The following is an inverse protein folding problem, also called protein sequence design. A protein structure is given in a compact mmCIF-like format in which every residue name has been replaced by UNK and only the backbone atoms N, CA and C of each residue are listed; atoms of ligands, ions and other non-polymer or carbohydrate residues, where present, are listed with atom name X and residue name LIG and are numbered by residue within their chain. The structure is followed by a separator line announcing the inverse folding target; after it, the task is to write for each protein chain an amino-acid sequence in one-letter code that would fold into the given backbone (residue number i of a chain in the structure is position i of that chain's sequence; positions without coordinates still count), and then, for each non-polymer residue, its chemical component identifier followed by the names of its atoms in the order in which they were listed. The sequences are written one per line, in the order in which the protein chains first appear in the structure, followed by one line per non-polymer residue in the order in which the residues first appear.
data_IF_713385156024
#
_entry.id   IF_713385156024
#
_cell.length_a   1.000
_cell.length_b   1.000
_cell.length_c   1.000
_cell.angle_alpha   90.00
_cell.angle_beta   90.00
_cell.angle_gamma   90.00
#
_symmetry.space_group_name_H-M   'P 1'
#
loop_
_entity.id
_entity.type
_entity.pdbx_description
1 polymer ?
#
# COMPACT_ATOMS: atom_id res chain seq x y z
N UNK A 1 -66.88 2.73 47.47
CA UNK A 1 -65.86 1.90 47.15
C UNK A 1 -65.20 0.83 46.02
N UNK A 2 -64.41 0.77 45.01
CA UNK A 2 -64.08 -0.45 43.96
C UNK A 2 -64.54 -0.70 43.00
N UNK A 3 -64.84 0.62 41.81
CA UNK A 3 -65.46 1.02 40.51
C UNK A 3 -65.02 1.71 39.53
N UNK A 4 -64.31 3.20 40.36
CA UNK A 4 -63.88 4.13 39.53
C UNK A 4 -62.95 4.37 39.24
N UNK A 5 -61.75 3.21 39.85
CA UNK A 5 -60.86 3.60 39.25
C UNK A 5 -59.49 2.86 38.23
N UNK A 6 -60.72 1.93 37.59
CA UNK A 6 -60.07 0.54 36.73
C UNK A 6 -59.95 1.83 35.18
N UNK A 7 -60.83 2.26 34.90
CA UNK A 7 -61.27 3.11 33.85
C UNK A 7 -60.11 4.31 33.16
N UNK A 8 -58.85 4.76 33.88
CA UNK A 8 -58.00 5.69 33.83
C UNK A 8 -56.68 5.02 33.59
N UNK A 9 -56.79 3.71 33.98
CA UNK A 9 -55.21 3.25 33.63
C UNK A 9 -55.40 2.30 32.10
N UNK A 10 -56.46 2.28 31.43
CA UNK A 10 -56.30 1.81 30.25
C UNK A 10 -56.46 2.64 29.27
N UNK A 11 -56.33 4.15 29.23
CA UNK A 11 -56.24 5.25 28.50
C UNK A 11 -54.84 5.41 27.86
N UNK A 12 -54.40 5.27 28.88
CA UNK A 12 -52.23 5.28 29.03
C UNK A 12 -51.60 4.95 28.36
N UNK A 13 -52.04 3.54 27.25
CA UNK A 13 -51.43 2.80 26.76
C UNK A 13 -50.91 2.67 25.62
N UNK A 14 -51.76 3.51 24.43
CA UNK A 14 -51.82 3.29 23.00
C UNK A 14 -51.05 4.16 22.67
N UNK A 15 -49.91 4.92 23.02
CA UNK A 15 -49.02 5.52 22.37
C UNK A 15 -47.82 5.27 22.33
N UNK A 16 -47.33 4.15 22.82
CA UNK A 16 -45.99 3.76 22.51
C UNK A 16 -45.61 3.33 21.21
N UNK A 17 -46.06 4.27 20.32
CA UNK A 17 -45.21 3.91 19.18
C UNK A 17 -43.83 4.05 19.12
N UNK A 18 -42.99 3.09 19.36
CA UNK A 18 -41.26 2.85 18.90
C UNK A 18 -41.22 3.58 17.52
N UNK A 19 -40.39 5.08 18.34
CA UNK A 19 -39.83 5.75 17.26
C UNK A 19 -38.51 4.91 16.63
N UNK A 20 -39.05 4.20 16.09
CA UNK A 20 -37.69 3.76 14.64
C UNK A 20 -37.52 4.98 14.25
N UNK A 21 -36.35 5.61 15.04
CA UNK A 21 -35.52 6.17 14.24
C UNK A 21 -35.22 5.63 12.67
N UNK A 22 -35.36 5.96 11.87
CA UNK A 22 -35.31 5.41 10.77
C UNK A 22 -34.01 5.37 10.45
N UNK A 23 -32.82 4.21 10.20
CA UNK A 23 -31.54 4.39 10.35
C UNK A 23 -31.20 4.41 8.69
N UNK A 24 -30.35 5.90 9.19
CA UNK A 24 -30.27 6.56 8.46
C UNK A 24 -29.20 6.00 7.18
N UNK A 25 -29.53 5.54 6.49
CA UNK A 25 -28.79 4.73 5.00
C UNK A 25 -28.01 5.73 4.74
N UNK A 26 -26.56 5.90 6.05
CA UNK A 26 -25.41 6.09 5.33
C UNK A 26 -25.35 5.89 3.51
N UNK A 27 -25.70 6.77 2.53
CA UNK A 27 -25.51 5.83 1.60
C UNK A 27 -23.89 5.55 1.29
N UNK A 28 -23.99 4.40 0.61
CA UNK A 28 -22.62 3.73 0.37
C UNK A 28 -21.66 4.08 -0.25
N UNK A 29 -20.22 4.87 0.42
CA UNK A 29 -19.74 5.80 -1.46
C UNK A 29 -19.57 5.00 -2.30
N UNK A 30 -20.09 5.42 -3.79
CA UNK A 30 -19.76 4.87 -4.66
C UNK A 30 -18.32 4.93 -5.15
N UNK A 31 -17.46 4.80 -5.66
CA UNK A 31 -16.17 4.78 -5.78
C UNK A 31 -16.11 4.25 -7.43
N UNK A 32 -17.15 4.07 -8.54
CA UNK A 32 -16.92 3.42 -9.69
C UNK A 32 -15.86 4.17 -10.58
N UNK A 33 -16.01 5.37 -10.90
CA UNK A 33 -14.93 5.34 -11.73
C UNK A 33 -13.27 5.36 -11.05
N UNK A 34 -13.18 5.79 -9.98
CA UNK A 34 -11.86 5.04 -9.32
C UNK A 34 -11.68 3.44 -9.20
N UNK A 35 -12.32 3.07 -8.97
CA UNK A 35 -12.90 1.35 -9.42
C UNK A 35 -12.36 1.09 -10.92
N UNK A 36 -12.42 1.48 -11.58
CA UNK A 36 -12.26 1.93 -12.91
C UNK A 36 -10.78 2.23 -13.29
N UNK A 37 -10.11 2.89 -12.71
CA UNK A 37 -8.98 3.21 -12.91
C UNK A 37 -7.85 2.16 -12.11
N UNK A 38 -8.81 1.84 -11.05
CA UNK A 38 -7.44 1.12 -9.93
C UNK A 38 -7.28 -0.12 -11.60
N UNK A 39 -8.58 -0.75 -11.33
CA UNK A 39 -8.65 -1.83 -12.45
C UNK A 39 -7.61 -2.23 -13.50
N UNK A 40 -7.98 -0.44 -14.35
CA UNK A 40 -7.02 -0.38 -15.33
C UNK A 40 -5.40 -0.50 -15.22
N UNK A 41 -5.25 -0.02 -13.97
CA UNK A 41 -3.52 -0.95 -13.48
C UNK A 41 -3.55 -1.58 -12.72
N UNK A 42 -4.50 -2.50 -12.47
CA UNK A 42 -4.41 -3.67 -11.72
C UNK A 42 -4.02 -4.07 -10.12
N UNK A 43 -4.82 -2.77 -9.94
CA UNK A 43 -4.61 -2.24 -8.40
C UNK A 43 -5.96 -2.90 -7.99
N UNK A 44 -6.00 -2.82 -6.41
CA UNK A 44 -6.96 -2.65 -5.75
C UNK A 44 -7.57 -0.68 -5.49
N UNK A 45 -8.31 -0.96 -5.28
CA UNK A 45 -8.89 0.48 -4.63
C UNK A 45 -8.04 0.93 -3.89
N UNK A 46 -7.62 0.44 -2.34
CA UNK A 46 -6.84 0.50 -1.64
C UNK A 46 -5.34 0.98 -2.35
N UNK A 47 -4.48 0.14 -2.90
CA UNK A 47 -3.57 0.36 -3.41
C UNK A 47 -3.36 1.82 -4.29
N UNK A 48 -4.16 1.74 -5.08
CA UNK A 48 -4.48 2.49 -6.26
C UNK A 48 -4.31 3.75 -5.37
N UNK A 49 -5.21 4.33 -4.17
CA UNK A 49 -5.36 5.89 -4.11
C UNK A 49 -4.36 5.86 -2.81
N UNK A 50 -3.46 4.64 -1.84
CA UNK A 50 -2.24 5.21 -1.02
C UNK A 50 -0.82 4.99 -1.69
N UNK A 51 -0.62 4.82 -3.16
CA UNK A 51 0.11 4.69 -3.59
C UNK A 51 1.46 3.19 -2.81
N UNK A 52 0.49 2.35 -2.75
CA UNK A 52 1.15 0.74 -2.27
C UNK A 52 0.48 -0.38 -3.53
N UNK A 53 1.56 -1.45 -2.78
CA UNK A 53 1.48 -2.62 -3.61
C UNK A 53 1.32 -3.56 -2.14
N UNK A 54 0.15 -4.51 -2.21
CA UNK A 54 -0.15 -5.09 -1.39
C UNK A 54 -0.39 -6.64 -1.77
N UNK A 55 -0.15 -7.20 -3.10
CA UNK A 55 -0.81 -7.93 -3.56
C UNK A 55 0.05 -8.03 -4.95
N UNK A 56 -0.03 -9.59 -5.61
CA UNK A 56 0.53 -9.62 -7.08
C UNK A 56 0.17 -11.03 -6.66
N UNK A 57 -0.39 -11.53 -8.56
CA UNK A 57 -0.90 -12.49 -8.88
C UNK A 57 0.32 -13.44 -8.77
N UNK A 58 0.50 -14.65 -8.37
CA UNK A 58 0.96 -15.79 -8.22
C UNK A 58 2.12 -16.08 -7.26
N UNK A 59 1.96 -15.35 -6.42
CA UNK A 59 2.74 -14.54 -4.77
C UNK A 59 2.37 -14.63 -3.73
N UNK A 60 2.02 -15.93 -2.90
CA UNK A 60 1.76 -15.46 -1.47
C UNK A 60 2.84 -14.85 -0.35
N UNK A 61 2.56 -14.39 0.79
CA UNK A 61 3.09 -13.79 1.65
C UNK A 61 4.04 -12.55 1.10
N UNK A 62 3.89 -11.64 0.26
CA UNK A 62 4.99 -11.09 -0.27
C UNK A 62 5.12 -9.79 0.76
N UNK A 63 6.34 -9.02 1.18
CA UNK A 63 5.98 -7.94 2.16
C UNK A 63 4.88 -6.58 1.27
N UNK A 64 3.90 -6.19 1.77
CA UNK A 64 3.53 -5.02 1.04
C UNK A 64 4.61 -3.78 1.54
N UNK A 65 4.41 -3.26 0.38
CA UNK A 65 4.88 -2.07 0.18
C UNK A 65 4.35 -0.38 -0.31
N UNK A 66 5.08 0.85 -0.18
CA UNK A 66 4.40 1.93 0.02
C UNK A 66 5.54 2.91 -0.27
N UNK A 67 5.16 3.89 -0.94
CA UNK A 67 6.29 5.04 -0.99
C UNK A 67 5.61 6.86 -0.55
N UNK A 68 5.53 7.14 0.73
CA UNK A 68 5.26 8.54 1.53
C UNK A 68 6.55 9.69 -0.16
N UNK A 69 5.54 10.76 0.57
CA UNK A 69 6.26 11.84 -0.24
C UNK A 69 7.87 12.23 0.81
N UNK A 70 8.53 12.67 0.60
CA UNK A 70 9.95 12.85 1.07
C UNK A 70 11.00 12.10 0.20
N UNK A 71 11.42 12.47 -1.09
CA UNK A 71 12.54 12.22 -1.66
C UNK A 71 13.31 12.78 -1.27
N UNK A 72 14.55 12.41 -1.36
CA UNK A 72 15.70 13.39 -1.32
C UNK A 72 16.33 13.40 -2.79
N UNK A 73 16.62 14.70 -3.01
CA UNK A 73 17.19 14.57 -4.43
C UNK A 73 18.12 16.33 -4.40
N UNK A 74 18.99 15.88 -4.73
CA UNK A 74 19.90 17.39 -5.25
C UNK A 74 20.09 17.77 -3.72
N UNK A 75 20.84 16.88 -3.17
CA UNK A 75 21.26 17.18 -1.81
C UNK A 75 20.23 17.73 -0.66
N UNK A 76 18.84 17.34 -1.08
CA UNK A 76 18.13 17.90 -0.36
C UNK A 76 17.05 16.91 -0.05
N UNK A 77 15.93 16.96 1.13
CA UNK A 77 14.71 16.70 1.13
C UNK A 77 13.63 17.54 0.13
N UNK A 78 12.80 16.87 -0.41
CA UNK A 78 11.21 17.58 -1.66
C UNK A 78 10.41 16.95 -1.01
N UNK A 79 9.34 17.54 -1.22
CA UNK A 79 7.97 16.97 -1.26
C UNK A 79 8.04 16.32 -2.54
N UNK A 80 8.66 15.44 -3.33
CA UNK A 80 8.63 14.88 -4.48
C UNK A 80 8.33 13.29 -3.70
N UNK A 81 7.41 12.37 -4.37
CA UNK A 81 7.02 10.92 -4.55
C UNK A 81 7.44 10.31 -5.24
N UNK A 82 7.84 9.05 -4.75
CA UNK A 82 8.45 7.76 -5.75
C UNK A 82 7.07 6.91 -5.56
N UNK A 83 6.40 7.07 -6.95
CA UNK A 83 5.19 5.84 -7.51
C UNK A 83 5.80 4.77 -7.01
N UNK A 84 4.94 3.73 -6.84
CA UNK A 84 4.84 2.37 -6.34
C UNK A 84 4.05 1.57 -6.95
N UNK A 85 4.20 0.88 -8.12
CA UNK A 85 3.55 0.30 -9.06
C UNK A 85 3.86 -1.43 -9.18
N UNK A 86 2.50 -2.17 -9.86
CA UNK A 86 3.11 -3.62 -9.84
C UNK A 86 4.14 -4.07 -11.07
N UNK A 87 4.14 -5.37 -10.52
CA UNK A 87 5.09 -5.76 -12.20
C UNK A 87 3.98 -6.88 -12.37
N UNK A 88 4.44 -7.22 -13.72
CA UNK A 88 4.17 -8.46 -14.25
C UNK A 88 4.71 -9.73 -13.91
N UNK A 89 4.17 -10.69 -13.61
CA UNK A 89 4.44 -12.22 -13.46
C UNK A 89 5.94 -12.55 -13.78
N UNK A 90 6.00 -11.98 -14.99
CA UNK A 90 7.85 -12.75 -15.55
C UNK A 90 8.56 -12.27 -14.43
N UNK A 91 8.77 -10.58 -14.23
CA UNK A 91 9.78 -9.70 -13.14
C UNK A 91 9.49 -10.12 -11.84
N UNK A 92 8.16 -10.87 -11.52
CA UNK A 92 8.26 -11.53 -10.38
C UNK A 92 8.97 -12.77 -10.29
N UNK A 93 8.79 -13.66 -11.64
CA UNK A 93 9.65 -14.81 -11.43
C UNK A 93 10.54 -14.37 -11.56
N UNK A 94 11.49 -13.28 -12.35
CA UNK A 94 12.88 -12.92 -12.35
C UNK A 94 13.54 -12.91 -10.74
N UNK A 95 12.45 -12.16 -10.33
CA UNK A 95 13.03 -11.21 -8.95
C UNK A 95 13.20 -12.67 -8.00
N UNK A 96 12.51 -13.47 -7.68
CA UNK A 96 12.11 -14.82 -7.14
C UNK A 96 13.25 -15.42 -7.32
N UNK A 97 14.33 -15.49 -8.67
CA UNK A 97 15.16 -16.21 -9.14
C UNK A 97 16.25 -15.57 -8.57
N UNK A 98 16.22 -14.42 -8.56
CA UNK A 98 17.12 -13.52 -8.04
C UNK A 98 17.36 -13.85 -6.44
N UNK A 99 16.33 -13.69 -5.73
CA UNK A 99 16.51 -14.29 -4.32
C UNK A 99 17.26 -15.26 -4.03
N UNK A 100 16.78 -16.75 -5.10
CA UNK A 100 17.25 -17.76 -4.65
C UNK A 100 18.81 -17.50 -4.94
N UNK A 101 19.06 -17.19 -6.38
CA UNK A 101 20.67 -16.92 -6.77
C UNK A 101 21.10 -16.37 -5.57
N UNK A 102 21.29 -15.52 -4.71
CA UNK A 102 21.49 -14.68 -3.87
C UNK A 102 21.89 -15.69 -2.04
N UNK A 103 20.78 -16.54 -2.15
CA UNK A 103 20.73 -17.46 -1.19
C UNK A 103 19.91 -16.51 0.35
N UNK A 104 19.32 -15.61 -0.64
CA UNK A 104 18.24 -15.07 0.67
C UNK A 104 16.05 -15.33 -0.31
N UNK A 105 15.33 -14.47 0.39
CA UNK A 105 13.83 -14.33 0.65
C UNK A 105 13.52 -13.04 -0.45
N UNK A 106 13.03 -13.12 -1.19
CA UNK A 106 12.26 -11.83 -2.04
C UNK A 106 11.46 -11.55 -0.78
N UNK A 107 11.45 -10.08 -0.87
CA UNK A 107 10.47 -9.36 0.16
C UNK A 107 9.11 -9.42 -0.80
N UNK A 108 9.75 -8.20 -1.88
CA UNK A 108 8.99 -7.65 -2.30
C UNK A 108 9.63 -7.65 -3.94
N UNK A 109 8.56 -6.90 -4.96
CA UNK A 109 9.47 -6.62 -6.18
C UNK A 109 8.29 -5.46 -7.20
N UNK A 110 8.68 -4.67 -7.36
CA UNK A 110 7.32 -3.31 -8.00
C UNK A 110 8.41 -2.59 -8.93
N UNK A 111 7.54 -1.78 -9.86
CA UNK A 111 7.96 -0.76 -10.98
C UNK A 111 8.23 0.71 -9.59
N UNK A 112 9.57 1.36 -9.84
CA UNK A 112 9.98 2.64 -9.38
C UNK A 112 8.97 3.58 -10.11
N UNK A 113 8.56 4.68 -9.98
CA UNK A 113 8.69 5.61 -10.92
C UNK A 113 9.03 7.07 -10.43
N UNK A 114 9.38 8.34 -10.56
CA UNK A 114 9.07 9.59 -10.04
C UNK A 114 8.97 11.22 -11.15
N UNK A 115 7.62 10.96 -11.68
CA UNK A 115 7.68 11.72 -12.93
C UNK A 115 7.39 13.15 -12.29
N UNK A 116 8.23 14.08 -13.54
CA UNK A 116 9.14 15.32 -12.70
C UNK A 116 9.80 15.73 -11.88
N UNK A 117 11.00 14.40 -11.41
CA UNK A 117 11.44 14.30 -10.45
C UNK A 117 12.92 14.67 -10.85
N UNK A 118 13.99 15.28 -10.61
CA UNK A 118 15.71 15.47 -11.16
C UNK A 118 16.03 14.04 -10.47
N UNK A 119 16.50 13.34 -11.11
CA UNK A 119 17.37 11.85 -9.94
C UNK A 119 18.36 12.17 -9.52
N UNK A 120 19.34 13.28 -9.83
CA UNK A 120 20.65 13.66 -9.11
C UNK A 120 20.54 12.94 -8.08
N UNK A 121 21.33 12.30 -7.62
CA UNK A 121 21.66 11.72 -6.05
C UNK A 121 20.76 11.47 -4.81
N UNK A 122 19.22 10.93 -5.93
CA UNK A 122 18.46 10.64 -5.65
C UNK A 122 18.55 9.62 -4.43
N UNK A 123 17.49 9.72 -3.36
CA UNK A 123 17.08 8.81 -2.78
C UNK A 123 15.60 8.49 -2.26
N UNK A 124 15.11 7.38 -1.94
CA UNK A 124 13.95 7.04 -1.59
C UNK A 124 13.71 6.54 -0.21
N UNK A 125 13.01 6.65 0.34
CA UNK A 125 12.22 5.83 1.59
C UNK A 125 11.06 4.99 1.54
N UNK A 126 11.00 3.73 1.76
CA UNK A 126 10.42 2.93 1.01
C UNK A 126 9.55 2.19 2.56
N UNK A 127 8.29 1.71 2.71
CA UNK A 127 7.78 1.37 3.57
C UNK A 127 7.98 0.17 3.16
N UNK A 128 8.31 -1.52 3.85
CA UNK A 128 8.13 -2.74 3.14
C UNK A 128 7.93 -3.10 4.79
N UNK A 129 6.79 -3.77 4.92
CA UNK A 129 5.87 -4.49 6.00
C UNK A 129 6.93 -5.88 6.40
N UNK A 130 7.09 -5.89 7.68
CA UNK A 130 7.64 -7.29 8.40
C UNK A 130 9.10 -7.11 8.26
N UNK A 131 9.93 -5.78 7.80
CA UNK A 131 11.51 -5.56 8.03
C UNK A 131 11.55 -5.08 9.23
N UNK A 132 12.86 -4.79 9.94
CA UNK A 132 13.09 -4.65 11.34
C UNK A 132 14.74 -4.24 11.45
N UNK A 133 14.81 -2.90 12.52
CA UNK A 133 16.09 -2.62 12.09
C UNK A 133 16.83 -3.66 12.61
N UNK A 134 18.11 -3.63 11.85
CA UNK A 134 19.20 -4.66 11.63
C UNK A 134 19.37 -5.59 10.85
N UNK A 135 18.11 -5.84 10.30
CA UNK A 135 17.82 -6.94 8.42
C UNK A 135 18.90 -6.87 8.22
N UNK A 136 19.30 -7.40 7.05
CA UNK A 136 20.67 -7.65 6.04
C UNK A 136 19.42 -7.88 4.76
N UNK A 137 18.97 -6.29 4.67
CA UNK A 137 18.37 -6.21 3.41
C UNK A 137 19.11 -5.60 2.10
N UNK A 138 18.83 -6.08 1.29
CA UNK A 138 19.13 -5.61 -0.52
C UNK A 138 18.38 -5.50 -1.30
N UNK A 139 19.49 -4.27 -1.76
CA UNK A 139 17.39 -4.31 -3.14
C UNK A 139 18.85 -4.46 -4.50
N UNK A 140 17.92 -4.54 -5.85
CA UNK A 140 18.32 -5.08 -6.55
C UNK A 140 17.35 -3.91 -7.72
N UNK A 141 18.04 -3.75 -8.88
CA UNK A 141 17.40 -3.21 -10.04
C UNK A 141 17.41 -3.96 -11.66
N UNK A 142 16.62 -4.06 -12.16
CA UNK A 142 17.02 -4.58 -13.49
C UNK A 142 17.04 -3.89 -15.02
N UNK A 143 18.23 -3.71 -14.91
CA UNK A 143 18.95 -2.86 -16.36
C UNK A 143 19.13 -3.84 -17.56
N UNK A 144 18.45 -3.60 -18.43
CA UNK A 144 18.52 -4.49 -19.47
C UNK A 144 18.30 -5.75 -19.51
N UNK A 145 17.59 -6.55 -18.47
CA UNK A 145 17.81 -7.77 -18.62
C UNK A 145 18.34 -8.36 -16.87
N UNK A 146 19.11 -7.36 -16.56
CA UNK A 146 20.39 -8.08 -15.47
C UNK A 146 20.13 -7.25 -14.47
N UNK A 147 19.80 -7.99 -13.46
CA UNK A 147 20.03 -7.14 -11.86
C UNK A 147 21.36 -6.80 -11.31
N UNK A 148 21.01 -5.43 -11.12
CA UNK A 148 22.21 -4.99 -10.65
C UNK A 148 21.87 -4.48 -9.28
N UNK A 149 22.79 -3.99 -8.52
CA UNK A 149 22.90 -3.78 -6.99
C UNK A 149 22.66 -2.42 -6.75
N UNK A 150 21.80 -2.16 -5.66
CA UNK A 150 21.49 -0.78 -5.66
C UNK A 150 21.60 -0.45 -3.92
N UNK A 151 22.24 0.80 -3.53
CA UNK A 151 23.08 0.44 -2.47
C UNK A 151 21.76 0.88 -1.77
N UNK A 152 21.46 0.10 -0.24
CA UNK A 152 20.49 0.19 0.65
C UNK A 152 21.52 1.21 1.57
N UNK A 153 20.88 2.57 2.15
CA UNK A 153 20.93 3.45 2.44
C UNK A 153 20.89 3.65 4.33
N UNK A 154 19.57 3.06 4.68
CA UNK A 154 19.18 2.76 6.13
C UNK A 154 17.83 1.69 5.92
N UNK A 155 18.29 0.90 6.87
CA UNK A 155 17.25 0.25 7.20
C UNK A 155 16.85 -0.09 8.87
N UNK A 156 15.49 0.27 8.55
CA UNK A 156 14.78 0.48 10.10
C UNK A 156 13.31 -0.50 10.39
N UNK A 157 12.69 -0.26 11.26
CA UNK A 157 11.31 -1.25 11.60
C UNK A 157 10.25 -0.75 10.39
N UNK A 158 10.52 -1.23 9.56
CA UNK A 158 9.33 -1.37 8.37
C UNK A 158 9.57 -0.38 7.30
N UNK A 159 10.90 -0.28 7.27
CA UNK A 159 11.67 0.84 6.35
C UNK A 159 12.85 0.38 5.92
N UNK A 160 13.22 0.80 4.57
CA UNK A 160 14.17 0.92 3.72
C UNK A 160 15.01 1.89 3.05
N UNK A 161 15.47 2.31 3.22
CA UNK A 161 15.59 3.60 2.23
C UNK A 161 17.43 3.01 1.38
N UNK A 162 17.06 3.41 -0.34
CA UNK A 162 17.82 3.10 -1.03
C UNK A 162 18.41 4.61 -2.19
N UNK A 163 19.63 3.90 -2.90
CA UNK A 163 19.60 5.16 -3.88
C UNK A 163 18.31 4.76 -5.16
N UNK A 164 18.03 6.13 -5.66
CA UNK A 164 17.34 6.11 -6.86
C UNK A 164 17.76 6.43 -8.19
N UNK A 165 18.23 6.18 -8.68
CA UNK A 165 19.16 6.69 -10.16
C UNK A 165 18.10 7.01 -11.01
N UNK A 166 17.30 5.95 -11.30
CA UNK A 166 16.46 6.10 -12.56
C UNK A 166 15.03 5.50 -12.42
N UNK A 167 14.00 5.31 -12.84
CA UNK A 167 12.93 4.36 -12.75
C UNK A 167 13.25 3.03 -13.37
N UNK A 168 12.21 1.83 -12.80
CA UNK A 168 12.91 1.03 -13.18
C UNK A 168 11.90 -0.05 -11.91
N UNK A 169 12.68 -1.58 -12.50
CA UNK A 169 11.88 -2.49 -11.55
C UNK A 169 12.97 -2.82 -10.74
N UNK A 170 12.29 -2.86 -9.33
CA UNK A 170 13.62 -3.32 -8.17
C UNK A 170 12.78 -4.03 -7.41
N UNK A 171 13.74 -5.01 -6.63
CA UNK A 171 13.33 -6.09 -6.06
C UNK A 171 14.49 -6.29 -4.55
N UNK A 172 13.38 -6.15 -3.43
CA UNK A 172 14.20 -6.14 -1.96
C UNK A 172 14.24 -7.54 -1.69
N UNK A 173 15.31 -8.03 -0.97
CA UNK A 173 15.63 -9.47 -0.19
C UNK A 173 16.05 -9.48 0.64
N UNK A 174 15.80 -10.22 1.49
CA UNK A 174 16.48 -10.39 3.19
C UNK A 174 16.69 -11.67 3.11
#
# INVERSE_FOLDING_TARGET
MKKLLALSFALALTFSTTVCAAETVVPEKDFGELDTLAYCVEKSLPEYTSNAVADMDGVRDQAKIASGSNMFTEGKETNATCVVDKVNVAALRYAQQKAEQVGGTMLTVVELSAPGVNLVDAQVALRIEGVKAGDAVTAYRCVKGDWVAVDVTAVADDSVSISFPQKGIYTFIK
#
